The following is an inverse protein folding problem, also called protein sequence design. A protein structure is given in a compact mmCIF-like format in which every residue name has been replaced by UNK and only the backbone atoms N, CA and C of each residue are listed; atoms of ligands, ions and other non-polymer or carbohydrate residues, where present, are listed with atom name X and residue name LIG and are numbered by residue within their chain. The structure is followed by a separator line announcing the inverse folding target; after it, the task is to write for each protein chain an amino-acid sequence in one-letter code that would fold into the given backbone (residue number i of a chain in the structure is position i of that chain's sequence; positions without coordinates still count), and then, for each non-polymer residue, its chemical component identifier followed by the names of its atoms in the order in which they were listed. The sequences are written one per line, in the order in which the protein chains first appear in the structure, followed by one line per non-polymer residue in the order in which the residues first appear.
data_IF_555627358125
#
_entry.id   IF_555627358125
#
_cell.length_a   1.000
_cell.length_b   1.000
_cell.length_c   1.000
_cell.angle_alpha   90.00
_cell.angle_beta   90.00
_cell.angle_gamma   90.00
#
_symmetry.space_group_name_H-M   'P 1'
#
loop_
_entity.id
_entity.type
_entity.pdbx_description
1 polymer ?
#
# COMPACT_ATOMS: atom_id res chain seq x y z
N UNK A 1 6.91 23.53 -7.92
CA UNK A 1 7.53 22.28 -6.60
C UNK A 1 6.58 21.17 -7.48
N UNK A 2 7.51 20.00 -7.06
CA UNK A 2 7.37 18.76 -7.47
C UNK A 2 5.75 18.25 -7.64
N UNK A 3 5.77 17.51 -8.45
CA UNK A 3 4.31 16.82 -8.50
C UNK A 3 4.42 15.53 -7.09
N UNK A 4 3.93 15.17 -6.25
CA UNK A 4 3.63 14.03 -5.46
C UNK A 4 2.22 13.64 -5.95
N UNK A 5 2.62 11.77 -5.90
CA UNK A 5 1.48 11.07 -6.30
C UNK A 5 0.96 10.36 -4.95
N UNK A 6 -0.02 10.42 -4.72
CA UNK A 6 -0.95 9.28 -3.64
C UNK A 6 -1.10 8.11 -4.18
N UNK A 7 -0.22 6.97 -4.50
CA UNK A 7 -0.08 5.61 -4.81
C UNK A 7 -0.96 4.42 -3.82
N UNK A 8 -1.98 3.57 -3.54
CA UNK A 8 -2.24 2.89 -2.36
C UNK A 8 -2.71 1.59 -2.84
N UNK A 9 -2.75 0.76 -2.11
CA UNK A 9 -3.47 -0.52 -2.09
C UNK A 9 -5.36 -0.21 -2.17
N UNK A 10 -5.58 -1.10 -2.92
CA UNK A 10 -7.29 -1.32 -3.35
C UNK A 10 -7.59 -1.47 -2.17
N UNK A 11 -8.77 -0.15 -1.85
CA UNK A 11 -9.79 -0.82 -0.31
C UNK A 11 -10.70 -1.60 -1.31
N UNK A 12 -11.12 -1.70 -2.29
CA UNK A 12 -11.98 -2.34 -2.97
C UNK A 12 -11.82 -4.03 -3.63
N UNK A 13 -10.98 -4.53 -3.64
CA UNK A 13 -9.96 -5.78 -3.91
C UNK A 13 -8.96 -6.17 -2.92
N UNK A 14 -8.17 -5.56 -2.78
CA UNK A 14 -6.83 -6.18 -2.43
C UNK A 14 -7.77 -6.18 -0.46
N UNK A 15 -7.12 -4.83 -0.35
CA UNK A 15 -7.16 -5.40 1.22
C UNK A 15 -8.56 -5.84 1.85
N UNK A 16 -10.00 -5.40 1.39
CA UNK A 16 -11.31 -6.56 2.00
C UNK A 16 -11.44 -7.98 1.20
N UNK A 17 -10.74 -8.94 0.28
CA UNK A 17 -10.90 -9.57 0.12
C UNK A 17 -9.37 -10.45 -0.68
N UNK A 18 -8.82 -10.22 -0.43
CA UNK A 18 -6.96 -10.62 -0.65
C UNK A 18 -6.21 -10.83 0.81
N UNK A 19 -5.33 -11.80 0.38
CA UNK A 19 -4.76 -12.28 1.48
C UNK A 19 -3.75 -11.31 1.85
N UNK A 20 -2.85 -11.76 2.85
CA UNK A 20 -1.31 -11.13 3.44
C UNK A 20 -0.27 -10.59 2.07
N UNK A 21 -0.68 -11.89 1.41
CA UNK A 21 0.32 -12.39 0.51
C UNK A 21 -0.22 -11.15 -0.38
N UNK A 22 -1.04 -10.85 -1.24
CA UNK A 22 -1.73 -10.23 -1.99
C UNK A 22 -1.39 -8.44 -1.86
N UNK A 23 -1.86 -8.25 -0.40
CA UNK A 23 -1.68 -6.85 0.05
C UNK A 23 0.03 -6.64 -0.16
N UNK A 24 1.18 -7.23 0.30
CA UNK A 24 2.49 -7.30 0.14
C UNK A 24 2.97 -7.34 -1.50
N UNK A 25 2.29 -8.18 -2.33
CA UNK A 25 2.30 -7.92 -3.81
C UNK A 25 2.40 -6.47 -4.25
N UNK A 26 0.79 -5.81 -4.23
CA UNK A 26 0.23 -4.87 -4.51
C UNK A 26 1.10 -3.76 -4.16
N UNK A 27 1.67 -4.08 -2.49
CA UNK A 27 2.64 -2.82 -2.16
C UNK A 27 4.08 -2.68 -3.29
N UNK A 28 4.40 -3.77 -3.11
CA UNK A 28 6.00 -3.95 -4.25
C UNK A 28 5.43 -3.48 -5.64
N UNK A 29 4.30 -3.89 -6.19
CA UNK A 29 3.70 -3.60 -7.51
C UNK A 29 4.28 -1.51 -7.70
N UNK A 30 3.14 -1.42 -6.73
CA UNK A 30 3.27 0.38 -6.37
C UNK A 30 4.22 1.08 -6.27
N UNK A 31 5.16 0.48 -5.41
CA UNK A 31 6.55 1.16 -5.34
C UNK A 31 7.42 0.66 -6.54
N UNK A 32 7.45 -0.59 -6.86
CA UNK A 32 8.07 -0.71 -8.51
C UNK A 32 7.90 0.42 -9.78
N UNK A 33 6.75 0.26 -9.75
CA UNK A 33 5.93 1.28 -10.97
C UNK A 33 5.99 2.54 -10.79
N UNK A 34 5.51 2.76 -9.44
CA UNK A 34 5.50 4.36 -8.75
C UNK A 34 6.86 5.28 -9.40
N UNK A 35 6.95 6.42 -9.08
CA UNK A 35 7.71 7.53 -9.32
C UNK A 35 8.83 7.62 -8.60
N UNK A 36 10.31 7.21 -8.46
CA UNK A 36 11.56 7.20 -8.00
C UNK A 36 11.23 7.91 -6.43
N UNK A 37 10.85 9.92 -6.63
CA UNK A 37 10.41 10.34 -5.72
C UNK A 37 9.40 11.12 -5.88
N UNK A 38 8.82 11.72 -4.70
CA UNK A 38 7.26 11.98 -4.81
C UNK A 38 6.32 11.33 -4.98
N UNK A 39 6.80 9.69 -4.36
CA UNK A 39 5.63 8.66 -4.18
C UNK A 39 4.89 8.40 -2.79
N UNK A 40 4.17 8.99 -2.56
CA UNK A 40 3.37 8.58 -1.35
C UNK A 40 2.93 7.71 -1.52
N UNK A 41 3.14 6.56 -0.50
CA UNK A 41 2.50 5.18 -0.91
C UNK A 41 1.27 5.02 0.69
N UNK A 42 0.15 4.89 -0.06
CA UNK A 42 -1.25 4.25 0.78
C UNK A 42 -2.03 3.19 0.80
N UNK A 43 -3.36 3.95 0.87
CA UNK A 43 -4.42 2.93 0.32
C UNK A 43 -5.14 4.03 -0.58
N UNK A 44 -5.83 3.29 -1.20
CA UNK A 44 -6.90 4.01 -2.58
C UNK A 44 -7.78 5.03 -2.14
N UNK A 45 -8.72 4.60 -1.17
CA UNK A 45 -9.82 5.49 -0.45
C UNK A 45 -9.53 5.12 0.88
N UNK A 46 -10.54 5.34 1.60
CA UNK A 46 -11.09 5.50 2.68
C UNK A 46 -11.23 3.80 3.37
N UNK A 47 -10.22 3.33 3.94
CA UNK A 47 -10.86 1.47 4.45
C UNK A 47 -11.69 1.62 4.96
N UNK A 48 -13.04 0.69 4.91
CA UNK A 48 -14.28 0.15 5.54
C UNK A 48 -14.50 -0.80 6.68
N UNK A 49 -14.75 -0.82 7.30
CA UNK A 49 -15.40 -2.32 8.61
C UNK A 49 -15.22 -3.04 7.98
N UNK A 50 -14.71 -4.43 8.12
CA UNK A 50 -14.41 -5.77 7.67
C UNK A 50 -13.14 -6.33 6.95
N UNK A 51 -11.96 -5.39 6.93
CA UNK A 51 -11.09 -5.41 6.42
C UNK A 51 -10.53 -6.76 7.35
N UNK A 52 -9.66 -7.56 6.61
CA UNK A 52 -9.01 -9.17 7.79
C UNK A 52 -7.84 -7.62 8.05
N UNK A 53 -7.99 -8.15 10.19
CA UNK A 53 -7.19 -7.56 10.78
C UNK A 53 -5.63 -7.96 10.39
N UNK A 54 -5.51 -9.24 9.73
CA UNK A 54 -3.94 -9.55 8.63
C UNK A 54 -3.59 -8.96 7.63
N UNK A 55 -4.79 -8.41 6.93
CA UNK A 55 -4.30 -7.66 6.04
C UNK A 55 -4.05 -5.94 6.38
N UNK A 56 -4.76 -5.38 7.32
CA UNK A 56 -4.26 -4.23 7.83
C UNK A 56 -2.63 -4.31 8.52
N UNK A 57 -2.59 -5.68 9.29
CA UNK A 57 -1.13 -5.26 9.69
C UNK A 57 0.13 -6.13 9.00
N UNK A 58 -0.31 -6.38 7.61
CA UNK A 58 0.87 -6.18 6.94
C UNK A 58 0.69 -5.30 5.68
N UNK A 59 0.01 -4.28 5.72
CA UNK A 59 -0.28 -3.32 5.23
C UNK A 59 0.78 -2.35 6.45
N UNK A 60 0.47 -2.12 7.61
CA UNK A 60 1.47 -1.29 8.29
C UNK A 60 2.96 -1.94 8.32
N UNK A 61 3.24 -2.80 8.75
CA UNK A 61 4.14 -3.50 8.59
C UNK A 61 5.03 -3.11 7.15
N UNK A 62 4.63 -3.05 5.83
CA UNK A 62 4.76 -3.06 4.89
C UNK A 62 5.24 -1.05 4.47
N UNK A 63 4.18 -0.34 4.74
CA UNK A 63 4.70 1.06 5.21
C UNK A 63 5.68 1.65 5.92
N UNK A 64 5.87 0.95 7.21
CA UNK A 64 7.50 0.76 8.10
C UNK A 64 8.43 0.19 7.28
N UNK A 65 8.39 -0.72 6.19
CA UNK A 65 9.36 -1.40 5.42
C UNK A 65 9.77 -0.02 4.81
N UNK A 66 8.90 0.35 3.51
CA UNK A 66 9.25 1.30 3.19
C UNK A 66 9.80 2.61 3.17
N UNK A 67 9.59 2.80 4.44
CA UNK A 67 10.42 4.23 5.04
C UNK A 67 11.21 3.70 5.27
N UNK A 68 11.60 2.58 5.73
CA UNK A 68 12.98 2.65 6.64
C UNK A 68 14.10 2.60 5.24
N UNK A 69 13.44 1.61 4.34
CA UNK A 69 14.53 0.57 3.35
C UNK A 69 14.68 1.56 2.30
N UNK A 70 13.56 2.18 1.48
CA UNK A 70 12.88 2.63 0.42
C UNK A 70 12.70 2.20 -0.23
N UNK A 71 13.14 2.26 -1.64
CA UNK A 71 13.08 0.88 -3.00
C UNK A 71 13.99 0.99 -3.38
#
# INVERSE_FOLDING_TARGET
RDLIIWAGVSVTRTLPFGKPSDVKKEMEWLVENGPKTGLFLGISSSMVPGVSWDNVKTLIEGFEYYRTHGR
#
